data_IF_447342151239
#
_entry.id   IF_447342151239
#
_cell.length_a   1.000
_cell.length_b   1.000
_cell.length_c   1.000
_cell.angle_alpha   90.00
_cell.angle_beta   90.00
_cell.angle_gamma   90.00
#
_symmetry.space_group_name_H-M   'P 1'
#
loop_
_entity.id
_entity.type
_entity.pdbx_description
1 polymer ?
#
# COMPACT_ATOMS: atom_id res chain seq x y z
N UNK A 1 -34.97 31.14 27.47
CA UNK A 1 -35.02 29.59 27.13
C UNK A 1 -34.13 29.29 25.72
N UNK A 2 -33.43 29.95 25.63
CA UNK A 2 -32.21 29.81 24.08
C UNK A 2 -30.95 29.57 25.55
N UNK A 3 -30.73 30.38 26.27
CA UNK A 3 -29.23 29.96 27.07
C UNK A 3 -29.35 28.92 27.93
N UNK A 4 -30.19 28.10 28.68
CA UNK A 4 -29.97 27.20 29.35
C UNK A 4 -29.82 26.03 28.02
N UNK A 5 -30.12 25.81 27.17
CA UNK A 5 -29.43 24.46 25.94
C UNK A 5 -28.08 24.96 25.66
N UNK A 6 -27.88 26.21 25.35
CA UNK A 6 -26.17 26.42 24.51
C UNK A 6 -25.51 25.94 25.99
N UNK A 7 -26.03 26.62 27.15
CA UNK A 7 -25.03 26.19 28.18
C UNK A 7 -24.61 24.52 28.31
N UNK A 8 -25.70 23.63 28.38
CA UNK A 8 -25.75 21.81 28.63
C UNK A 8 -24.46 21.71 27.23
N UNK A 9 -25.19 22.15 26.07
CA UNK A 9 -24.43 21.84 24.59
C UNK A 9 -22.76 21.87 24.93
N UNK A 10 -22.50 23.31 25.48
CA UNK A 10 -21.07 23.68 25.41
C UNK A 10 -20.96 22.73 27.11
N UNK A 11 -21.16 22.49 27.90
CA UNK A 11 -20.44 21.70 28.76
C UNK A 11 -20.11 20.36 28.17
N UNK A 12 -21.30 19.69 27.58
CA UNK A 12 -21.19 18.29 26.49
C UNK A 12 -19.97 18.79 25.70
N UNK A 13 -19.93 19.42 25.02
CA UNK A 13 -18.71 19.67 24.33
C UNK A 13 -17.88 19.53 24.74
N UNK A 14 -17.35 20.25 25.70
CA UNK A 14 -15.61 20.68 26.47
C UNK A 14 -15.80 19.15 27.38
N UNK A 15 -16.66 18.83 27.75
CA UNK A 15 -16.74 17.48 28.68
C UNK A 15 -15.83 16.38 27.44
N UNK A 16 -16.36 16.57 26.20
CA UNK A 16 -15.84 15.52 25.33
C UNK A 16 -14.47 15.46 24.86
N UNK A 17 -14.57 17.19 24.59
CA UNK A 17 -12.89 17.67 24.51
C UNK A 17 -11.87 17.00 25.18
N UNK A 18 -11.96 17.24 26.36
CA UNK A 18 -11.61 17.42 27.03
C UNK A 18 -10.58 15.29 28.09
N UNK A 19 -12.02 14.76 27.65
CA UNK A 19 -11.90 13.32 27.46
C UNK A 19 -11.16 12.89 26.39
N UNK A 20 -11.51 13.54 25.38
CA UNK A 20 -10.25 13.00 24.20
C UNK A 20 -8.82 13.94 24.39
N UNK A 21 -8.58 14.35 25.09
CA UNK A 21 -7.38 15.25 25.06
C UNK A 21 -6.39 14.77 26.20
N UNK A 22 -7.22 14.10 27.57
CA UNK A 22 -6.56 13.36 28.35
C UNK A 22 -6.12 12.05 27.88
N UNK A 23 -7.24 11.17 26.90
CA UNK A 23 -6.86 10.02 26.32
C UNK A 23 -6.20 9.64 25.39
N UNK A 24 -5.48 11.36 24.86
CA UNK A 24 -4.68 11.14 23.78
C UNK A 24 -3.02 11.45 24.27
N UNK A 25 -3.44 12.21 25.67
CA UNK A 25 -2.25 12.75 26.31
C UNK A 25 -1.88 11.47 26.97
N UNK A 26 -2.47 10.56 27.99
CA UNK A 26 -2.39 9.65 28.98
C UNK A 26 -2.57 8.25 28.24
N UNK A 27 -3.39 7.49 27.19
CA UNK A 27 -3.28 6.68 26.60
C UNK A 27 -1.64 6.21 25.80
N UNK A 28 -1.03 7.16 25.66
CA UNK A 28 0.21 7.13 25.49
C UNK A 28 1.36 6.48 26.71
N UNK A 29 1.06 7.03 27.27
CA UNK A 29 1.66 6.76 29.06
C UNK A 29 1.74 5.87 29.99
N UNK A 30 0.47 4.91 29.77
CA UNK A 30 -0.09 3.88 30.97
C UNK A 30 -0.34 2.74 29.71
N UNK A 31 -0.01 2.54 28.51
CA UNK A 31 -0.55 0.93 28.28
C UNK A 31 0.42 0.38 28.01
N UNK A 32 1.79 0.92 27.69
CA UNK A 32 3.66 0.58 27.38
C UNK A 32 3.21 -0.19 25.65
N UNK A 33 1.67 -0.27 25.13
CA UNK A 33 1.62 -0.38 23.84
C UNK A 33 1.60 0.42 22.79
N UNK A 34 2.55 0.45 22.05
CA UNK A 34 2.94 1.36 20.85
C UNK A 34 2.20 1.54 20.46
N UNK A 35 1.34 2.35 20.28
CA UNK A 35 0.43 2.82 19.40
C UNK A 35 0.89 2.80 18.04
N UNK A 36 0.54 1.64 17.34
CA UNK A 36 0.43 1.63 15.75
C UNK A 36 -0.40 2.74 15.46
N UNK A 37 0.08 3.44 15.04
CA UNK A 37 -0.39 5.26 14.43
C UNK A 37 -1.44 4.28 12.81
N UNK A 38 -1.86 3.49 12.93
CA UNK A 38 -3.32 2.82 12.46
C UNK A 38 -4.41 2.31 12.52
N UNK A 39 -4.41 2.08 14.06
CA UNK A 39 -5.86 2.21 14.37
C UNK A 39 -6.17 3.06 15.43
N UNK A 40 -7.09 3.86 14.92
CA UNK A 40 -7.67 4.86 15.70
C UNK A 40 -9.06 4.79 15.24
N UNK A 41 -10.21 4.11 16.30
CA UNK A 41 -11.38 3.98 15.53
C UNK A 41 -12.27 5.36 15.79
N UNK A 42 -12.68 6.21 15.06
CA UNK A 42 -13.52 7.53 15.02
C UNK A 42 -12.16 9.11 14.54
N UNK A 43 -12.42 8.74 13.20
CA UNK A 43 -13.15 10.23 12.87
C UNK A 43 -12.42 11.46 13.50
N UNK A 44 -10.86 11.50 13.60
CA UNK A 44 -10.54 13.07 13.48
C UNK A 44 -8.74 12.93 12.84
N UNK A 45 -8.58 12.84 11.89
CA UNK A 45 -7.40 12.40 11.16
C UNK A 45 -7.85 12.27 9.37
N UNK A 46 -7.50 12.84 8.55
CA UNK A 46 -7.02 12.81 7.25
C UNK A 46 -5.59 11.97 7.46
N UNK A 47 -6.08 10.68 7.82
CA UNK A 47 -4.92 9.72 7.63
C UNK A 47 -4.85 9.27 5.58
N UNK A 48 -3.88 10.35 5.14
CA UNK A 48 -3.34 9.64 4.14
C UNK A 48 -2.45 9.04 4.19
N UNK A 49 -2.92 7.69 4.40
CA UNK A 49 -1.73 6.62 3.59
C UNK A 49 -1.69 6.86 2.70
N UNK A 50 -0.14 7.43 2.39
CA UNK A 50 0.17 7.79 1.27
C UNK A 50 0.68 6.41 1.01
N UNK A 51 -0.04 6.11 -0.32
CA UNK A 51 0.09 5.14 -0.78
C UNK A 51 1.58 5.25 -1.77
N UNK A 52 2.87 4.79 -1.74
CA UNK A 52 3.55 5.04 -2.45
C UNK A 52 3.62 4.78 -4.00
N UNK A 53 3.83 5.49 -4.77
CA UNK A 53 3.39 5.26 -6.27
C UNK A 53 4.19 4.46 -6.47
N UNK A 54 4.59 3.46 -7.65
CA UNK A 54 5.56 2.62 -8.43
C UNK A 54 6.98 2.90 -8.63
N UNK A 55 7.61 2.54 -8.87
CA UNK A 55 9.06 3.04 -9.30
C UNK A 55 9.16 3.74 -10.82
N UNK A 56 10.35 4.06 -10.89
CA UNK A 56 10.28 4.20 -12.55
C UNK A 56 11.09 3.10 -13.05
N UNK A 57 10.46 1.93 -13.86
CA UNK A 57 11.26 0.72 -14.31
C UNK A 57 11.41 1.12 -16.36
N UNK A 58 10.64 1.97 -16.38
CA UNK A 58 10.82 1.83 -17.97
C UNK A 58 11.10 3.71 -18.56
N UNK A 59 12.37 4.19 -18.98
CA UNK A 59 12.49 5.34 -19.02
C UNK A 59 11.57 6.10 -20.59
N UNK A 60 11.61 7.31 -20.38
CA UNK A 60 10.64 7.52 -21.30
C UNK A 60 11.65 7.41 -22.46
N UNK A 61 13.03 7.70 -23.04
CA UNK A 61 13.75 6.89 -24.09
C UNK A 61 13.28 6.06 -24.45
N UNK A 62 12.74 4.65 -23.76
CA UNK A 62 12.45 3.73 -23.94
C UNK A 62 10.97 3.04 -24.72
N UNK A 63 10.46 4.63 -24.74
CA UNK A 63 8.83 4.57 -25.09
C UNK A 63 8.87 5.08 -26.50
N UNK A 64 8.31 4.61 -27.87
CA UNK A 64 8.48 5.53 -29.30
C UNK A 64 7.04 4.95 -29.26
N UNK A 65 6.74 6.12 -29.55
CA UNK A 65 5.05 6.42 -29.83
C UNK A 65 5.24 6.56 -31.55
N UNK A 66 4.63 5.63 -31.97
CA UNK A 66 4.28 6.09 -33.70
C UNK A 66 2.37 6.02 -34.24
N UNK A 67 2.31 6.37 -35.58
CA UNK A 67 1.17 6.79 -35.76
C UNK A 67 0.04 5.66 -35.52
N UNK A 68 0.34 4.16 -35.56
CA UNK A 68 -0.33 3.33 -35.29
C UNK A 68 0.11 2.10 -34.42
N UNK A 69 1.28 2.26 -33.32
CA UNK A 69 1.38 2.03 -32.41
C UNK A 69 2.31 2.58 -31.48
N UNK A 70 2.70 1.71 -30.70
CA UNK A 70 3.60 1.84 -29.01
C UNK A 70 4.60 0.95 -28.93
N UNK A 71 5.81 1.23 -29.27
CA UNK A 71 6.93 0.43 -28.26
C UNK A 71 7.49 0.50 -27.00
N UNK A 72 7.35 -0.19 -26.35
CA UNK A 72 8.55 -0.19 -25.11
C UNK A 72 9.05 -1.38 -25.07
N UNK A 73 10.58 -0.34 -25.23
CA UNK A 73 11.82 -1.29 -24.70
C UNK A 73 12.47 -1.52 -24.06
N UNK A 74 11.82 -2.87 -23.29
CA UNK A 74 12.12 -3.71 -22.02
C UNK A 74 13.10 -4.66 -21.87
N UNK A 75 13.78 -5.32 -21.68
CA UNK A 75 14.55 -6.18 -21.36
C UNK A 75 13.68 -7.01 -21.07
N UNK A 76 14.22 -8.31 -21.21
CA UNK A 76 13.39 -9.81 -20.74
C UNK A 76 11.69 -9.41 -20.17
N UNK A 77 10.92 -8.96 -20.73
CA UNK A 77 9.96 -8.53 -19.76
C UNK A 77 8.41 -9.46 -20.29
N UNK A 78 8.11 -9.96 -20.03
CA UNK A 78 7.17 -10.85 -20.24
C UNK A 78 5.61 -10.16 -20.15
N UNK A 79 4.19 -10.70 -20.37
CA UNK A 79 3.08 -10.54 -20.31
C UNK A 79 2.44 -11.39 -19.17
N UNK A 80 1.84 -10.74 -18.39
CA UNK A 80 0.76 -11.51 -17.34
C UNK A 80 -1.00 -11.30 -17.76
N UNK A 81 -1.35 -11.72 -17.15
CA UNK A 81 -3.14 -12.08 -17.17
C UNK A 81 -3.36 -11.76 -15.21
N UNK A 82 -4.55 -10.88 -15.07
CA UNK A 82 -4.72 -11.28 -13.22
C UNK A 82 -6.01 -11.84 -13.08
N UNK A 83 -6.36 -12.05 -12.14
CA UNK A 83 -7.68 -13.25 -11.52
C UNK A 83 -8.31 -12.03 -10.97
N UNK A 84 -9.74 -12.56 -10.94
CA UNK A 84 -10.85 -11.76 -10.47
C UNK A 84 -10.62 -11.71 -8.96
N UNK A 85 -10.39 -11.08 -8.09
CA UNK A 85 -9.92 -11.55 -6.45
C UNK A 85 -10.43 -10.23 -5.70
N UNK A 86 -10.96 -9.09 -6.44
CA UNK A 86 -10.50 -7.55 -6.08
C UNK A 86 -9.97 -6.85 -5.31
N UNK A 87 -8.56 -7.91 -5.03
CA UNK A 87 -7.17 -7.13 -3.98
C UNK A 87 -6.46 -5.77 -3.97
N UNK A 88 -7.20 -6.22 -5.48
CA UNK A 88 -5.72 -4.67 -6.45
C UNK A 88 -6.90 -3.96 -6.85
N UNK A 89 -7.92 -3.90 -6.58
CA UNK A 89 -8.71 -2.66 -6.84
C UNK A 89 -8.61 -1.57 -6.29
N UNK A 90 -8.88 -0.10 -6.61
CA UNK A 90 -9.60 0.40 -8.31
C UNK A 90 -8.08 0.23 -9.34
N UNK A 91 -7.09 -0.42 -8.93
CA UNK A 91 -5.77 -0.38 -9.75
C UNK A 91 -5.77 -1.32 -10.86
N UNK A 92 -6.05 -2.84 -10.55
CA UNK A 92 -6.09 -3.63 -11.93
C UNK A 92 -6.91 -4.50 -11.68
N UNK A 93 -7.99 -5.39 -12.20
CA UNK A 93 -8.85 -6.74 -11.85
C UNK A 93 -8.63 -7.29 -13.41
N UNK A 94 -9.06 -8.52 -13.02
CA UNK A 94 -9.75 -9.11 -14.71
C UNK A 94 -9.68 -8.35 -16.01
N UNK A 95 -9.10 -9.01 -16.35
CA UNK A 95 -9.20 -8.42 -18.26
C UNK A 95 -8.05 -7.50 -18.32
N UNK A 96 -7.54 -6.68 -17.39
CA UNK A 96 -6.11 -6.12 -17.27
C UNK A 96 -4.71 -6.96 -17.90
N UNK A 97 -4.06 -6.30 -18.71
CA UNK A 97 -2.52 -7.53 -19.06
C UNK A 97 -1.52 -6.47 -18.63
N UNK A 98 -0.37 -6.82 -17.59
CA UNK A 98 0.19 -6.71 -17.03
C UNK A 98 1.82 -6.64 -18.04
N UNK A 99 2.40 -5.73 -18.12
CA UNK A 99 3.84 -5.88 -18.48
C UNK A 99 4.69 -6.17 -17.17
N UNK A 100 6.01 -7.18 -17.22
CA UNK A 100 6.38 -7.42 -16.00
C UNK A 100 7.68 -8.28 -16.36
N UNK A 101 9.02 -7.54 -15.86
CA UNK A 101 10.28 -7.96 -15.28
C UNK A 101 10.34 -8.61 -14.00
N UNK A 102 12.01 -9.56 -14.34
CA UNK A 102 12.30 -9.76 -13.41
C UNK A 102 13.65 -9.34 -12.32
N UNK A 103 13.49 -8.52 -11.26
CA UNK A 103 13.71 -8.38 -10.38
C UNK A 103 15.29 -8.58 -10.30
N UNK A 104 16.36 -8.47 -10.57
CA UNK A 104 17.85 -8.68 -10.48
C UNK A 104 18.09 -8.61 -8.93
N UNK A 105 18.29 -7.70 -8.15
CA UNK A 105 18.73 -8.01 -7.16
C UNK A 105 17.25 -7.11 -5.86
N UNK A 106 18.03 -7.43 -4.57
CA UNK A 106 17.02 -6.84 -3.39
C UNK A 106 16.49 -4.80 -3.82
N UNK A 107 18.00 -4.90 -4.41
CA UNK A 107 17.91 -2.84 -4.51
C UNK A 107 16.44 -2.78 -5.42
N UNK A 108 16.09 -3.54 -6.52
CA UNK A 108 15.59 -3.30 -7.69
C UNK A 108 13.89 -3.04 -7.48
N UNK A 109 13.33 -3.95 -6.12
CA UNK A 109 12.34 -3.81 -5.18
C UNK A 109 11.85 -2.72 -4.23
N UNK A 110 11.14 -1.66 -5.00
CA UNK A 110 11.08 -0.58 -3.37
C UNK A 110 9.71 -0.46 -3.20
N UNK A 111 9.01 0.42 -1.87
CA UNK A 111 8.17 0.51 -1.67
C UNK A 111 7.00 1.40 -2.59
N UNK A 112 6.21 0.79 -2.79
CA UNK A 112 4.97 0.79 -3.67
C UNK A 112 4.72 0.49 -4.95
N UNK A 113 6.09 -0.41 -5.45
CA UNK A 113 6.20 -1.43 -6.70
C UNK A 113 5.00 -2.03 -6.60
N UNK A 114 4.38 -2.96 -7.54
CA UNK A 114 3.50 -4.04 -7.96
C UNK A 114 4.36 -5.07 -8.30
N UNK A 115 4.44 -6.15 -7.31
CA UNK A 115 5.20 -7.17 -7.71
C UNK A 115 4.48 -8.57 -7.43
N UNK A 116 4.75 -9.36 -8.36
CA UNK A 116 4.11 -11.17 -8.65
C UNK A 116 5.17 -11.55 -7.07
N UNK A 117 4.45 -12.60 -6.08
CA UNK A 117 5.39 -12.96 -5.47
C UNK A 117 4.85 -14.76 -4.77
N UNK A 118 5.58 -15.09 -4.21
CA UNK A 118 4.97 -16.42 -3.77
C UNK A 118 4.61 -16.52 -2.24
N UNK A 119 3.68 -16.54 -2.09
CA UNK A 119 2.85 -16.79 -0.76
C UNK A 119 1.95 -17.89 -0.50
N UNK A 120 2.62 -18.42 0.93
CA UNK A 120 1.73 -20.19 0.98
C UNK A 120 1.43 -20.69 -0.44
N UNK A 121 2.20 -21.03 -1.48
CA UNK A 121 2.44 -21.77 -2.68
C UNK A 121 1.40 -21.31 -3.85
N UNK A 122 0.84 -19.86 -3.09
CA UNK A 122 0.16 -19.61 -4.32
C UNK A 122 0.93 -18.52 -5.17
N UNK A 123 0.64 -17.76 -6.06
CA UNK A 123 0.96 -16.49 -7.09
C UNK A 123 0.21 -15.10 -6.08
N UNK A 124 0.22 -14.50 -5.80
CA UNK A 124 -0.42 -13.09 -5.32
C UNK A 124 0.47 -12.09 -6.10
N UNK A 125 -0.12 -10.81 -6.30
CA UNK A 125 0.14 -9.58 -7.00
C UNK A 125 -0.54 -8.54 -6.01
N UNK A 126 0.69 -7.53 -5.44
CA UNK A 126 0.18 -6.85 -4.42
C UNK A 126 1.12 -5.83 -4.45
N UNK A 127 1.07 -4.31 -3.91
CA UNK A 127 1.63 -3.60 -3.77
C UNK A 127 2.68 -3.82 -2.36
N UNK A 128 4.01 -3.79 -2.63
CA UNK A 128 5.58 -3.30 -1.76
C UNK A 128 4.80 -2.16 -0.52
N UNK A 129 4.45 -2.45 0.46
CA UNK A 129 4.24 -1.09 1.27
C UNK A 129 5.18 -0.68 2.36
N UNK A 130 6.00 -2.00 2.42
CA UNK A 130 7.11 -1.90 3.45
C UNK A 130 8.48 -2.79 2.75
N UNK A 131 9.61 -1.97 2.98
CA UNK A 131 11.07 -2.29 3.02
C UNK A 131 11.89 -2.52 4.43
N UNK A 132 12.54 -3.42 5.00
CA UNK A 132 12.80 -4.04 5.93
C UNK A 132 14.07 -5.00 5.90
N UNK A 133 14.53 -5.02 6.99
CA UNK A 133 15.78 -5.95 7.30
C UNK A 133 15.40 -6.64 8.79
N UNK A 134 15.68 -7.83 8.95
CA UNK A 134 15.58 -8.70 10.10
C UNK A 134 16.77 -9.94 10.43
N UNK A 135 16.84 -10.61 10.98
CA UNK A 135 17.80 -11.81 11.39
C UNK A 135 18.14 -12.57 10.11
N UNK A 136 17.31 -12.66 9.49
CA UNK A 136 16.51 -13.52 7.98
C UNK A 136 17.30 -12.90 6.64
N UNK A 137 17.86 -11.34 6.82
CA UNK A 137 18.34 -10.60 6.02
C UNK A 137 16.90 -9.84 5.03
N UNK A 138 17.08 -9.09 4.13
CA UNK A 138 15.80 -8.08 3.75
C UNK A 138 14.66 -8.63 3.63
N UNK A 139 13.69 -8.42 4.24
CA UNK A 139 12.25 -8.57 3.92
C UNK A 139 11.12 -7.61 3.06
N UNK A 140 10.28 -7.65 2.77
CA UNK A 140 9.48 -7.47 2.17
C UNK A 140 7.91 -7.07 2.56
N UNK A 141 6.78 -6.00 2.73
CA UNK A 141 5.22 -6.69 3.07
C UNK A 141 4.77 -6.28 2.18
N UNK A 142 4.13 -7.07 1.48
CA UNK A 142 3.25 -6.93 0.66
C UNK A 142 1.56 -6.33 0.81
N UNK A 143 0.55 -5.58 0.35
CA UNK A 143 -1.11 -5.00 0.49
C UNK A 143 -1.56 -5.28 -0.72
N UNK A 144 -2.51 -5.52 -0.91
CA UNK A 144 -3.27 -5.17 -1.77
C UNK A 144 -4.17 -3.71 -1.83
N UNK A 145 -4.28 -3.00 -2.38
CA UNK A 145 -4.90 -1.54 -2.81
C UNK A 145 -5.95 -1.62 -1.70
N UNK A 146 -6.90 -2.67 -2.10
CA UNK A 146 -8.11 -2.88 -1.52
C UNK A 146 -8.32 -3.84 -0.19
N UNK A 147 -6.87 -4.14 0.39
CA UNK A 147 -7.07 -4.93 1.56
C UNK A 147 -6.81 -4.53 2.73
N UNK A 148 -7.49 -4.53 3.73
CA UNK A 148 -7.21 -4.09 5.13
C UNK A 148 -5.91 -4.20 5.78
N UNK A 149 -5.77 -5.42 5.16
CA UNK A 149 -4.43 -6.41 6.29
C UNK A 149 -3.32 -6.41 4.80
N UNK A 150 -1.68 -6.68 5.43
CA UNK A 150 -1.37 -6.72 4.60
C UNK A 150 -0.81 -8.49 4.46
N UNK A 151 0.03 -9.09 4.11
CA UNK A 151 0.04 -9.96 3.78
C UNK A 151 1.16 -11.04 4.44
N UNK A 152 2.06 -9.95 5.13
CA UNK A 152 3.09 -10.68 6.21
C UNK A 152 4.63 -10.57 5.17
N UNK A 153 5.60 -10.97 5.78
CA UNK A 153 6.98 -10.99 5.66
C UNK A 153 7.00 -11.68 4.55
N UNK A 154 7.94 -11.26 3.46
CA UNK A 154 7.71 -12.02 2.19
C UNK A 154 9.51 -11.85 1.97
N UNK A 155 10.23 -13.06 1.96
CA UNK A 155 11.64 -12.93 1.16
C UNK A 155 11.92 -12.46 -0.38
N UNK A 156 13.38 -12.03 -0.69
CA UNK A 156 13.25 -11.90 -2.26
C UNK A 156 13.02 -12.92 -3.06
N UNK A 157 14.02 -13.84 -2.41
CA UNK A 157 13.83 -15.18 -2.97
C UNK A 157 12.15 -15.81 -3.62
N UNK A 158 11.25 -14.93 -3.07
CA UNK A 158 9.84 -15.49 -3.45
C UNK A 158 8.93 -14.30 -4.05
N UNK A 159 10.20 -12.91 -4.36
CA UNK A 159 9.58 -12.27 -5.77
C UNK A 159 10.20 -13.09 -6.33
N UNK A 160 8.75 -12.97 -7.55
CA UNK A 160 9.08 -13.41 -9.18
C UNK A 160 9.08 -12.21 -10.33
N UNK A 161 8.80 -11.10 -10.31
CA UNK A 161 8.07 -10.04 -10.81
C UNK A 161 7.92 -8.70 -10.31
N UNK A 162 8.15 -7.72 -11.00
CA UNK A 162 7.92 -6.39 -10.68
C UNK A 162 7.14 -5.85 -12.04
N UNK A 163 5.89 -5.29 -11.39
CA UNK A 163 4.79 -4.89 -13.30
C UNK A 163 5.52 -3.98 -12.91
N UNK A 164 5.61 -3.21 -14.15
CA UNK A 164 6.50 -2.11 -15.02
C UNK A 164 5.04 -1.25 -16.01
N UNK A 165 4.10 -1.84 -16.48
CA UNK A 165 2.99 -1.38 -17.03
C UNK A 165 1.63 -2.00 -17.03
N UNK A 166 0.75 -2.17 -17.23
CA UNK A 166 -0.51 -2.04 -17.18
C UNK A 166 -1.42 -2.03 -18.58
N UNK A 167 -1.90 -2.37 -19.19
CA UNK A 167 -2.85 -2.32 -20.17
C UNK A 167 -4.25 -2.54 -19.94
N UNK A 168 -5.37 -1.96 -19.74
CA UNK A 168 -6.98 -1.76 -19.43
C UNK A 168 -7.48 -2.45 -20.93
#
# INVERSE_FOLDING_TARGET
MRLKYTLVFLLGFVSCALLFSLFSYFGVALAGVPIEMGKVPFGTGMVSYGVSAPSDWVSEDDIVVFDDMVVLRIANATLSNYANSGSMLPFLDEGANGIRVVPESVDDVNVGDIVSYVFDGIMIVHRVVEKGVDDEGVYFVMQGDNNLVSDGKVRFEDVRYVTVGILY
#
